data_IF_981608523087
#
_entry.id   IF_981608523087
#
_cell.length_a   1.000
_cell.length_b   1.000
_cell.length_c   1.000
_cell.angle_alpha   90.00
_cell.angle_beta   90.00
_cell.angle_gamma   90.00
#
_symmetry.space_group_name_H-M   'P 1'
#
loop_
_entity.id
_entity.type
_entity.pdbx_description
1 polymer ?
#
# COMPACT_ATOMS: atom_id res chain seq x y z
N UNK A 1 30.05 -9.64 -7.82
CA UNK A 1 28.48 -8.86 -8.30
C UNK A 1 27.92 -7.85 -7.18
N UNK A 2 27.70 -8.24 -6.49
CA UNK A 2 27.22 -6.94 -5.09
C UNK A 2 27.76 -6.23 -4.83
N UNK A 3 29.23 -5.94 -4.25
CA UNK A 3 30.32 -5.12 -4.09
C UNK A 3 29.98 -4.20 -5.23
N UNK A 4 29.84 -4.18 -6.62
CA UNK A 4 29.99 -3.48 -7.91
C UNK A 4 28.35 -3.41 -7.88
N UNK A 5 27.60 -3.30 -7.95
CA UNK A 5 26.33 -2.87 -7.30
C UNK A 5 26.24 -1.72 -6.37
N UNK A 6 26.52 -2.05 -4.82
CA UNK A 6 26.47 -1.17 -3.59
C UNK A 6 27.53 -0.26 -4.57
N UNK A 7 28.60 0.14 -5.44
CA UNK A 7 29.34 0.79 -5.69
C UNK A 7 28.30 1.77 -6.73
N UNK A 8 28.31 1.20 -7.47
CA UNK A 8 27.61 1.76 -8.17
C UNK A 8 25.77 2.61 -7.31
N UNK A 9 25.31 2.00 -6.41
CA UNK A 9 24.69 3.25 -5.50
C UNK A 9 25.03 3.89 -5.12
N UNK A 10 26.26 3.92 -4.26
CA UNK A 10 26.76 5.22 -3.64
C UNK A 10 27.39 6.56 -4.19
N UNK A 11 27.65 5.68 -5.57
CA UNK A 11 27.67 6.54 -6.25
C UNK A 11 26.94 7.78 -7.27
N UNK A 12 25.55 6.64 -7.69
CA UNK A 12 24.35 7.34 -7.81
C UNK A 12 23.57 8.14 -6.53
N UNK A 13 24.12 8.10 -5.37
CA UNK A 13 23.14 8.78 -3.94
C UNK A 13 24.00 10.59 -4.33
N UNK A 14 25.78 9.75 -4.08
CA UNK A 14 26.64 10.93 -3.99
C UNK A 14 26.13 12.41 -5.21
N UNK A 15 25.41 11.95 -6.16
CA UNK A 15 25.27 12.99 -7.48
C UNK A 15 23.43 13.30 -7.30
N UNK A 16 23.12 13.31 -6.42
CA UNK A 16 21.67 13.53 -5.43
C UNK A 16 21.83 15.21 -5.23
N UNK A 17 21.32 16.24 -5.45
CA UNK A 17 20.98 17.73 -5.25
C UNK A 17 20.82 17.28 -3.46
N UNK A 18 19.83 16.28 -2.99
CA UNK A 18 19.50 16.44 -1.63
C UNK A 18 18.91 14.92 -1.56
N UNK A 19 18.78 14.12 -0.49
CA UNK A 19 18.88 12.84 -0.23
C UNK A 19 18.36 13.20 1.61
N UNK A 20 17.10 12.60 1.57
CA UNK A 20 15.83 12.00 2.36
C UNK A 20 16.02 11.12 2.85
N UNK A 21 16.04 10.54 4.28
CA UNK A 21 16.06 9.26 4.68
C UNK A 21 15.20 9.25 5.89
N UNK A 22 13.98 8.67 5.66
CA UNK A 22 12.90 8.53 6.66
C UNK A 22 12.67 7.05 7.01
N UNK A 23 13.36 7.06 7.92
CA UNK A 23 13.61 5.53 9.15
C UNK A 23 13.97 5.87 10.51
N UNK A 24 13.47 4.99 11.73
CA UNK A 24 13.27 4.78 12.90
C UNK A 24 14.98 4.84 13.41
N UNK A 25 15.84 4.51 12.25
CA UNK A 25 17.02 4.49 13.19
C UNK A 25 18.11 4.76 11.32
N UNK A 26 19.10 5.28 11.92
CA UNK A 26 19.96 5.54 10.60
C UNK A 26 20.95 4.01 9.75
N UNK A 27 19.84 3.75 9.24
CA UNK A 27 20.37 2.53 8.12
C UNK A 27 20.96 2.56 7.54
N UNK A 28 21.64 1.87 6.66
CA UNK A 28 22.68 1.72 5.25
C UNK A 28 22.32 2.56 4.73
N UNK A 29 20.88 2.93 4.03
CA UNK A 29 20.68 4.25 2.98
C UNK A 29 21.41 5.72 3.90
N UNK A 30 20.66 5.94 5.28
CA UNK A 30 21.87 6.83 5.64
C UNK A 30 23.22 6.93 5.77
N UNK A 31 24.05 6.36 5.69
CA UNK A 31 25.73 5.68 5.88
C UNK A 31 26.11 5.38 4.73
N UNK A 32 25.53 4.98 3.76
CA UNK A 32 26.00 4.41 2.38
C UNK A 32 26.94 4.94 1.42
N UNK A 33 26.75 6.89 1.98
CA UNK A 33 27.59 7.50 1.15
C UNK A 33 28.51 8.56 1.47
N UNK A 34 28.69 9.44 0.99
CA UNK A 34 30.20 10.02 1.48
C UNK A 34 29.78 11.39 1.72
N UNK A 35 28.45 11.57 1.16
CA UNK A 35 27.83 13.52 1.34
C UNK A 35 28.06 14.24 2.79
N UNK A 36 28.35 15.43 2.50
CA UNK A 36 28.61 16.23 3.97
C UNK A 36 27.64 17.58 3.57
N UNK A 37 27.09 17.26 2.80
CA UNK A 37 25.70 18.25 2.70
C UNK A 37 24.30 17.89 1.80
N UNK A 38 23.02 18.56 2.27
CA UNK A 38 22.17 18.26 1.32
C UNK A 38 21.48 16.72 1.79
N UNK A 39 21.80 16.61 3.07
CA UNK A 39 21.22 15.01 3.06
C UNK A 39 20.67 15.40 4.71
N UNK A 40 19.66 14.87 4.74
CA UNK A 40 18.13 14.85 5.80
C UNK A 40 17.95 13.65 6.07
N UNK A 41 18.09 13.27 7.50
CA UNK A 41 17.46 12.50 8.40
C UNK A 41 15.85 12.58 8.77
N UNK A 42 15.04 11.87 8.66
CA UNK A 42 14.03 12.10 9.53
C UNK A 42 13.66 11.38 10.39
N UNK A 43 13.83 11.36 11.80
CA UNK A 43 13.11 10.22 12.46
C UNK A 43 11.38 9.66 12.05
N UNK A 44 11.17 8.85 11.72
CA UNK A 44 10.00 8.08 11.68
C UNK A 44 9.70 7.10 12.85
N UNK A 45 8.35 7.33 13.47
CA UNK A 45 7.59 6.11 14.70
C UNK A 45 7.99 4.48 14.26
N UNK A 46 8.11 3.48 14.94
CA UNK A 46 8.60 2.65 14.89
C UNK A 46 6.96 1.54 14.61
N UNK A 47 6.38 0.83 14.77
CA UNK A 47 5.22 -0.39 14.54
C UNK A 47 4.42 0.00 15.99
N UNK A 48 5.35 -0.13 16.83
CA UNK A 48 4.84 0.30 18.20
C UNK A 48 4.12 1.53 18.62
N UNK A 49 4.57 2.29 17.28
CA UNK A 49 4.48 3.97 18.07
C UNK A 49 3.17 4.82 17.51
N UNK A 50 3.24 3.51 16.40
CA UNK A 50 1.53 4.31 15.22
C UNK A 50 0.73 3.01 15.10
N UNK A 51 -0.51 3.33 14.55
CA UNK A 51 -1.43 2.41 13.89
C UNK A 51 -2.08 2.67 12.73
N UNK A 52 -2.78 1.72 12.48
CA UNK A 52 -2.68 1.28 10.80
C UNK A 52 -3.33 -0.04 10.33
N UNK A 53 -3.40 -0.21 9.41
CA UNK A 53 -3.88 -1.75 8.45
C UNK A 53 -2.43 -2.12 8.33
N UNK A 54 -2.15 -3.16 7.70
CA UNK A 54 -1.18 -4.01 7.60
C UNK A 54 -1.08 -5.05 6.35
N UNK A 55 -0.32 -5.21 5.59
CA UNK A 55 -0.76 -6.61 4.42
C UNK A 55 0.34 -7.74 5.75
N UNK A 56 -0.39 -8.67 5.79
CA UNK A 56 0.72 -9.72 6.10
C UNK A 56 1.19 -10.79 5.11
N UNK A 57 2.19 -11.54 5.33
CA UNK A 57 2.94 -11.98 4.17
C UNK A 57 2.09 -13.20 3.81
N UNK A 58 0.76 -14.09 3.94
CA UNK A 58 0.31 -14.42 3.32
C UNK A 58 -1.01 -13.71 2.81
N UNK A 59 -1.30 -12.25 2.50
CA UNK A 59 -1.97 -11.23 2.00
C UNK A 59 -2.93 -11.32 2.76
N UNK A 60 -3.30 -11.62 3.97
CA UNK A 60 -4.58 -11.03 4.58
C UNK A 60 -4.44 -9.84 5.40
N UNK A 61 -5.21 -8.99 5.92
CA UNK A 61 -5.10 -7.53 6.20
C UNK A 61 -5.08 -8.01 7.52
N UNK A 62 -4.20 -6.79 9.00
CA UNK A 62 -4.15 -6.71 9.83
C UNK A 62 -4.64 -5.54 10.58
N UNK A 63 -5.08 -4.91 11.49
CA UNK A 63 -5.05 -4.00 12.14
C UNK A 63 -3.85 -3.55 13.46
N UNK A 64 -3.21 -2.54 13.48
CA UNK A 64 -2.33 -2.94 14.67
C UNK A 64 -3.04 -1.27 15.44
N UNK A 65 -3.11 -1.73 16.46
CA UNK A 65 -3.01 -0.16 17.51
C UNK A 65 -2.00 -0.01 18.10
N UNK A 66 -1.75 1.07 18.33
CA UNK A 66 -0.72 2.44 18.72
C UNK A 66 -0.61 1.92 20.13
N UNK A 67 0.48 1.31 20.62
CA UNK A 67 1.01 1.10 21.87
C UNK A 67 1.45 2.10 22.87
N UNK A 68 2.32 2.51 22.14
CA UNK A 68 3.13 3.55 22.70
C UNK A 68 3.30 5.02 22.19
N UNK A 69 3.19 6.56 22.71
CA UNK A 69 3.32 7.41 21.94
C UNK A 69 4.93 7.52 21.33
N UNK A 70 4.78 8.19 20.20
CA UNK A 70 6.01 8.59 19.61
C UNK A 70 7.18 8.60 20.39
N UNK A 71 8.20 8.20 20.12
CA UNK A 71 10.08 9.01 21.04
C UNK A 71 10.11 9.71 19.99
N UNK A 72 10.96 10.60 21.01
CA UNK A 72 11.45 12.05 20.35
C UNK A 72 10.77 12.97 19.68
N UNK A 73 11.56 13.37 18.61
CA UNK A 73 10.74 14.18 17.48
C UNK A 73 10.66 13.26 16.50
N UNK A 74 10.55 11.87 16.49
CA UNK A 74 9.58 11.01 15.46
C UNK A 74 8.30 10.89 15.39
N UNK A 75 8.12 11.11 14.16
CA UNK A 75 6.76 11.29 13.37
C UNK A 75 6.19 9.88 12.86
N UNK A 76 4.96 9.52 12.71
CA UNK A 76 4.40 9.25 11.40
C UNK A 76 4.95 8.99 10.23
N UNK A 77 4.83 8.47 9.08
CA UNK A 77 5.19 8.36 8.06
C UNK A 77 4.00 9.16 7.12
N UNK A 78 2.86 9.09 7.75
CA UNK A 78 1.15 9.88 7.83
C UNK A 78 1.58 11.38 7.96
N UNK A 79 2.00 11.53 9.36
CA UNK A 79 2.49 13.01 9.56
C UNK A 79 3.36 13.51 8.71
N UNK A 80 4.79 12.59 8.52
CA UNK A 80 5.64 12.91 7.67
C UNK A 80 4.89 13.78 6.43
N UNK A 81 4.39 12.34 5.68
CA UNK A 81 4.09 13.24 4.18
C UNK A 81 3.16 13.83 4.47
N UNK A 82 1.97 14.50 5.82
CA UNK A 82 1.17 15.60 5.34
C UNK A 82 2.04 17.03 5.63
N UNK A 83 3.21 16.73 6.45
CA UNK A 83 4.02 17.74 6.26
C UNK A 83 4.37 18.59 5.12
N UNK A 84 5.23 17.37 4.43
CA UNK A 84 5.84 17.76 2.97
C UNK A 84 4.46 17.70 1.98
N UNK A 85 3.29 17.48 2.00
CA UNK A 85 2.46 17.93 1.62
C UNK A 85 2.09 19.54 2.02
N UNK A 86 1.54 19.67 3.04
CA UNK A 86 1.51 21.31 3.33
C UNK A 86 3.11 22.15 2.94
N UNK A 87 3.88 21.83 2.74
CA UNK A 87 5.65 22.67 2.48
C UNK A 87 5.07 22.57 0.83
N UNK A 88 4.71 21.47 0.30
CA UNK A 88 5.16 21.62 -1.17
C UNK A 88 3.18 22.30 -2.31
N UNK A 89 2.29 22.70 -0.85
CA UNK A 89 1.36 23.11 -1.15
C UNK A 89 0.55 22.32 -1.89
N UNK A 90 0.24 21.18 -1.63
CA UNK A 90 -0.62 20.04 -2.32
C UNK A 90 -1.62 19.11 -1.10
N UNK A 91 -1.28 19.62 0.00
CA UNK A 91 -2.13 19.09 0.79
C UNK A 91 -3.98 19.04 0.95
N UNK A 92 -4.67 19.77 0.25
CA UNK A 92 -5.66 20.26 -0.30
C UNK A 92 -6.17 18.95 -0.89
N UNK A 93 -4.91 18.60 -1.89
CA UNK A 93 -5.37 17.82 -2.99
C UNK A 93 -5.16 16.29 -1.94
N UNK A 94 -4.19 16.25 -1.78
CA UNK A 94 -3.54 15.32 -1.05
C UNK A 94 -4.69 14.73 0.27
N UNK A 95 -5.35 15.30 0.97
CA UNK A 95 -6.17 14.77 2.25
C UNK A 95 -7.10 15.53 1.92
N UNK A 96 -7.96 15.45 0.49
CA UNK A 96 -9.38 15.29 0.36
C UNK A 96 -10.08 14.88 0.73
N UNK A 97 -10.00 13.42 1.12
CA UNK A 97 -11.02 12.81 1.50
C UNK A 97 -10.78 12.55 2.76
N UNK A 98 -10.21 12.79 3.93
CA UNK A 98 -9.00 12.50 5.34
C UNK A 98 -9.34 13.39 6.07
N UNK A 99 -9.79 13.09 6.77
CA UNK A 99 -10.22 13.96 8.09
C UNK A 99 -8.92 13.96 9.23
N UNK A 100 -8.88 15.14 9.62
CA UNK A 100 -7.38 15.17 10.26
C UNK A 100 -8.12 14.93 11.66
N UNK A 101 -7.39 14.37 12.58
CA UNK A 101 -7.06 13.78 13.91
C UNK A 101 -6.24 15.00 14.74
N UNK A 102 -5.45 15.91 14.23
CA UNK A 102 -4.62 17.23 14.88
C UNK A 102 -4.50 18.01 13.49
N UNK A 103 -3.85 19.04 14.26
CA UNK A 103 -2.72 19.65 13.00
C UNK A 103 -2.12 19.15 11.91
N UNK A 104 -1.67 18.30 12.28
CA UNK A 104 -0.66 17.35 11.24
C UNK A 104 -0.82 15.93 11.17
N UNK A 105 -1.81 15.65 11.47
CA UNK A 105 -2.20 13.99 11.83
C UNK A 105 -3.25 13.50 10.94
N UNK A 106 -3.05 12.86 9.83
CA UNK A 106 -4.12 12.29 9.39
C UNK A 106 -5.35 11.37 10.37
N UNK A 107 -6.41 11.34 9.48
CA UNK A 107 -7.21 10.23 10.10
C UNK A 107 -6.80 8.82 9.62
N UNK A 108 -6.01 7.84 10.43
CA UNK A 108 -5.94 6.88 9.84
C UNK A 108 -6.53 5.77 9.05
N UNK A 109 -7.88 5.89 9.79
CA UNK A 109 -9.56 5.11 9.05
C UNK A 109 -9.34 5.53 8.05
N UNK A 110 -9.48 6.94 7.61
CA UNK A 110 -9.95 7.76 6.48
C UNK A 110 -9.19 7.12 5.30
N UNK A 111 -7.47 7.15 5.79
CA UNK A 111 -6.37 7.03 4.52
C UNK A 111 -6.86 5.32 4.21
N UNK A 112 -7.11 4.65 5.43
CA UNK A 112 -7.68 2.82 4.89
C UNK A 112 -8.82 2.92 3.94
N UNK A 113 -10.11 3.66 3.93
CA UNK A 113 -10.87 3.73 3.50
C UNK A 113 -10.60 4.37 2.03
N UNK A 114 -10.28 5.11 2.14
CA UNK A 114 -9.62 5.69 0.88
C UNK A 114 -8.66 5.35 -0.25
N UNK A 115 -7.81 4.09 0.70
CA UNK A 115 -6.68 3.13 -0.26
C UNK A 115 -7.97 2.03 -0.79
N UNK A 116 -9.35 1.36 0.03
CA UNK A 116 -10.31 0.90 -0.51
C UNK A 116 -10.91 1.63 -1.69
N UNK A 117 -11.24 2.68 -1.18
CA UNK A 117 -12.03 3.08 -2.90
C UNK A 117 -11.18 3.52 -3.70
N UNK A 118 -9.73 3.90 -3.47
CA UNK A 118 -9.03 4.75 -4.65
C UNK A 118 -8.32 3.16 -5.66
N UNK A 119 -8.15 2.19 -4.83
CA UNK A 119 -7.61 1.31 -5.76
C UNK A 119 -8.57 -0.25 -5.68
N UNK A 120 -9.73 0.07 -6.03
CA UNK A 120 -10.81 -0.79 -6.33
C UNK A 120 -10.26 -2.62 -6.93
N UNK A 121 -9.77 -2.21 -8.12
CA UNK A 121 -9.34 -3.20 -8.74
C UNK A 121 -7.79 -4.06 -8.04
N UNK A 122 -7.33 -3.40 -7.25
CA UNK A 122 -5.89 -3.79 -6.65
C UNK A 122 -6.75 -3.86 -5.32
N UNK A 123 -7.27 -3.35 -4.84
CA UNK A 123 -7.47 -2.56 -3.28
C UNK A 123 -8.03 -3.76 -2.35
N UNK A 124 -8.03 -3.65 -1.21
CA UNK A 124 -8.32 -3.98 -0.32
C UNK A 124 -9.98 -4.04 0.02
N UNK A 125 -10.80 -3.72 -1.28
CA UNK A 125 -12.66 -3.51 -1.54
C UNK A 125 -13.22 -4.47 -0.24
N UNK A 126 -13.82 -4.13 0.92
CA UNK A 126 -14.68 -4.29 1.62
C UNK A 126 -13.80 -4.42 3.27
N UNK A 127 -12.72 -4.14 2.61
CA UNK A 127 -11.95 -4.51 3.99
C UNK A 127 -11.94 -2.99 4.87
N UNK A 128 -13.00 -2.79 5.37
CA UNK A 128 -13.10 -1.50 6.09
C UNK A 128 -12.49 -0.95 7.53
N UNK A 129 -11.71 -0.66 8.12
CA UNK A 129 -10.66 -0.34 9.45
C UNK A 129 -11.87 -0.94 10.46
N UNK A 130 -13.12 -0.91 10.37
CA UNK A 130 -14.36 -1.38 11.74
C UNK A 130 -13.67 -2.64 11.29
N UNK A 131 -14.40 -3.71 10.08
CA UNK A 131 -14.14 -5.01 9.49
C UNK A 131 -12.95 -5.57 10.31
N UNK A 132 -11.91 -5.17 10.16
CA UNK A 132 -10.18 -5.37 9.96
C UNK A 132 -10.56 -5.51 12.08
N UNK A 133 -10.52 -3.94 12.55
CA UNK A 133 -10.25 -4.30 14.05
C UNK A 133 -11.36 -5.25 14.79
N UNK A 134 -12.68 -5.53 14.14
CA UNK A 134 -13.46 -6.61 14.77
C UNK A 134 -12.83 -7.73 14.20
N UNK A 135 -12.33 -8.55 13.18
CA UNK A 135 -11.62 -9.36 13.16
C UNK A 135 -10.40 -9.88 14.23
N UNK A 136 -9.35 -8.75 14.48
CA UNK A 136 -8.81 -8.69 15.21
C UNK A 136 -9.06 -8.81 16.48
N UNK A 137 -10.14 -8.26 17.27
CA UNK A 137 -10.42 -8.79 18.22
C UNK A 137 -11.39 -9.56 18.58
N UNK A 138 -12.02 -10.29 18.11
CA UNK A 138 -11.96 -11.88 17.62
C UNK A 138 -11.26 -12.95 17.15
N UNK A 139 -10.31 -12.97 16.69
CA UNK A 139 -9.45 -14.21 15.96
C UNK A 139 -9.16 -15.50 16.27
N UNK A 140 -10.03 -15.46 18.22
CA UNK A 140 -10.10 -16.72 18.69
C UNK A 140 -11.32 -17.37 17.74
N UNK A 141 -12.39 -16.85 17.17
CA UNK A 141 -13.58 -17.18 16.65
C UNK A 141 -12.90 -18.21 15.38
N UNK A 142 -11.81 -17.61 14.71
CA UNK A 142 -11.81 -18.30 13.26
C UNK A 142 -10.84 -18.94 13.69
N UNK A 143 -11.41 -20.34 12.68
CA UNK A 143 -10.67 -21.18 12.19
C UNK A 143 -9.24 -21.18 11.53
N UNK A 144 -7.92 -22.47 11.89
CA UNK A 144 -6.82 -21.74 11.48
C UNK A 144 -6.02 -22.46 10.07
N UNK A 145 -7.59 -23.28 9.83
CA UNK A 145 -7.24 -24.02 8.60
C UNK A 145 -8.44 -22.80 7.57
N UNK A 146 -9.36 -22.74 7.57
CA UNK A 146 -10.20 -22.32 7.03
C UNK A 146 -9.93 -20.79 6.87
N UNK A 147 -9.97 -20.18 7.93
CA UNK A 147 -10.14 -18.56 8.28
C UNK A 147 -11.30 -18.42 7.92
N UNK A 148 -12.31 -19.31 8.41
CA UNK A 148 -13.74 -19.05 8.31
C UNK A 148 -14.12 -18.64 9.82
N UNK A 149 -14.89 -17.97 10.69
CA UNK A 149 -15.33 -17.62 11.93
C UNK A 149 -16.76 -18.82 11.92
N UNK A 150 -16.29 -19.10 13.37
CA UNK A 150 -17.75 -20.06 13.80
C UNK A 150 -18.34 -19.41 14.87
N UNK A 151 -19.06 -18.81 14.99
CA UNK A 151 -20.13 -17.95 16.03
C UNK A 151 -19.39 -16.56 15.70
N UNK A 152 -19.93 -16.01 17.11
CA UNK A 152 -19.51 -14.25 17.50
C UNK A 152 -19.86 -13.77 16.70
N UNK A 153 -19.43 -11.88 16.67
CA UNK A 153 -19.53 -10.98 15.77
C UNK A 153 -19.24 -10.81 14.59
N UNK A 154 -18.06 -11.53 14.35
CA UNK A 154 -17.57 -12.30 12.95
C UNK A 154 -18.06 -13.25 12.29
N UNK A 155 -18.82 -14.26 12.72
CA UNK A 155 -19.89 -15.33 12.25
C UNK A 155 -19.91 -15.34 10.90
N UNK A 156 -19.34 -16.64 10.27
CA UNK A 156 -19.02 -16.92 8.56
C UNK A 156 -18.38 -15.77 7.77
N UNK A 157 -17.74 -15.28 8.82
CA UNK A 157 -16.57 -14.35 7.80
C UNK A 157 -15.30 -15.11 7.64
N UNK A 158 -14.55 -14.49 7.03
CA UNK A 158 -13.13 -15.06 6.31
C UNK A 158 -11.96 -14.23 7.05
N UNK A 159 -11.23 -14.58 7.96
CA UNK A 159 -10.16 -13.13 8.52
C UNK A 159 -9.44 -12.92 7.46
N UNK A 160 -9.36 -11.75 7.50
CA UNK A 160 -8.48 -10.72 6.78
C UNK A 160 -8.70 -10.60 5.22
N UNK A 161 -9.46 -11.75 4.88
CA UNK A 161 -9.66 -11.63 3.47
C UNK A 161 -8.41 -11.89 2.65
N UNK A 162 -7.58 -13.05 2.10
CA UNK A 162 -6.69 -11.95 1.24
C UNK A 162 -6.81 -11.77 0.21
N UNK A 163 -5.84 -10.74 -0.45
CA UNK A 163 -5.78 -9.83 -1.59
C UNK A 163 -5.11 -10.87 -2.43
N UNK A 164 -5.66 -10.51 -3.68
CA UNK A 164 -6.71 -10.72 -3.95
C UNK A 164 -7.35 -11.91 -3.91
N UNK A 165 -9.04 -11.56 -3.62
CA UNK A 165 -9.79 -12.77 -3.54
C UNK A 165 -11.17 -12.85 -3.61
N UNK A 166 -11.78 -13.62 -4.52
CA UNK A 166 -13.28 -13.82 -4.94
C UNK A 166 -13.74 -13.59 -3.61
N UNK A 167 -15.11 -12.84 -3.98
CA UNK A 167 -15.84 -12.55 -3.16
C UNK A 167 -17.29 -13.33 -3.45
N UNK A 168 -18.02 -14.16 -2.36
CA UNK A 168 -19.13 -14.80 -2.32
C UNK A 168 -20.28 -14.64 -1.38
N UNK A 169 -21.33 -14.56 -1.73
CA UNK A 169 -22.08 -14.11 -0.31
C UNK A 169 -21.93 -15.14 0.79
N UNK A 170 -21.14 -16.29 0.93
CA UNK A 170 -21.02 -16.85 2.21
C UNK A 170 -19.86 -16.10 3.28
N UNK A 171 -18.53 -15.52 2.03
CA UNK A 171 -17.69 -14.86 2.61
C UNK A 171 -17.94 -13.16 3.24
N UNK A 172 -19.16 -12.99 2.74
CA UNK A 172 -19.58 -11.43 3.00
C UNK A 172 -18.80 -10.71 2.60
N UNK A 173 -18.03 -10.85 1.29
CA UNK A 173 -17.16 -9.74 0.69
C UNK A 173 -17.81 -9.41 -0.37
N UNK A 174 -17.27 -8.53 -1.48
CA UNK A 174 -17.83 -8.28 -2.71
C UNK A 174 -16.59 -8.77 -3.58
N UNK A 175 -15.67 -8.64 -2.88
CA UNK A 175 -14.34 -9.95 -3.94
C UNK A 175 -13.72 -8.66 -4.06
N UNK A 176 -12.16 -8.95 -4.22
CA UNK A 176 -11.47 -7.62 -5.43
C UNK A 176 -11.59 -8.59 -7.04
N UNK A 177 -11.31 -7.73 -7.84
CA UNK A 177 -11.43 -7.51 -8.98
C UNK A 177 -10.74 -8.80 -9.31
N UNK A 178 -10.51 -9.61 -10.09
CA UNK A 178 -9.89 -10.21 -11.07
C UNK A 178 -8.58 -9.23 -11.86
N UNK A 179 -7.20 -9.39 -10.81
CA UNK A 179 -5.92 -8.94 -11.24
C UNK A 179 -5.87 -9.69 -12.90
N UNK A 180 -5.88 -11.05 -12.77
CA UNK A 180 -5.35 -11.77 -13.77
C UNK A 180 -6.68 -12.18 -14.91
N UNK A 181 -6.51 -11.89 -15.77
CA UNK A 181 -7.40 -13.03 -16.65
C UNK A 181 -6.51 -13.22 -17.83
N UNK A 182 -5.87 -14.60 -17.42
CA UNK A 182 -4.50 -15.08 -18.27
C UNK A 182 -5.35 -16.17 -19.63
N UNK A 183 -6.76 -15.82 -19.55
CA UNK A 183 -7.26 -16.80 -20.23
C UNK A 183 -7.73 -15.97 -21.96
N UNK A 184 -7.31 -14.60 -21.92
CA UNK A 184 -7.33 -13.65 -22.97
C UNK A 184 -6.22 -13.20 -22.59
N UNK A 185 -5.67 -12.88 -24.46
CA UNK A 185 -4.79 -11.25 -24.49
C UNK A 185 -5.36 -10.13 -23.87
N UNK A 186 -4.43 -9.40 -23.81
CA UNK A 186 -4.84 -7.60 -22.66
C UNK A 186 -5.62 -7.30 -24.27
N UNK A 187 -5.47 -7.41 -25.73
CA UNK A 187 -6.24 -7.03 -26.53
C UNK A 187 -7.57 -7.50 -27.07
N UNK A 188 -8.10 -8.63 -26.18
CA UNK A 188 -8.89 -9.01 -26.23
C UNK A 188 -9.43 -9.10 -25.52
N UNK A 189 -9.69 -7.84 -23.89
CA UNK A 189 -9.97 -7.79 -23.16
C UNK A 189 -9.44 -8.53 -21.77
N UNK A 190 -8.22 -9.53 -21.88
CA UNK A 190 -7.71 -9.58 -20.55
C UNK A 190 -7.08 -9.08 -19.67
N UNK A 191 -7.14 -9.18 -18.41
CA UNK A 191 -6.41 -8.36 -17.52
C UNK A 191 -5.03 -9.11 -16.69
N UNK A 192 -4.21 -8.24 -17.11
CA UNK A 192 -3.14 -8.25 -16.61
C UNK A 192 -2.65 -7.60 -15.14
N UNK A 193 -1.92 -7.24 -14.12
CA UNK A 193 -1.59 -5.99 -13.63
C UNK A 193 -0.87 -5.24 -14.07
N UNK A 194 -0.23 -4.83 -14.90
CA UNK A 194 0.33 -4.32 -15.95
C UNK A 194 -0.95 -3.20 -16.91
N UNK A 195 -1.74 -4.06 -17.75
CA UNK A 195 -2.46 -3.63 -17.98
C UNK A 195 -3.59 -2.41 -17.13
N UNK A 196 -4.08 -2.86 -15.81
CA UNK A 196 -4.46 -1.96 -15.29
C UNK A 196 -4.06 -0.67 -14.34
N UNK A 197 -2.70 -0.80 -14.37
CA UNK A 197 -1.91 0.39 -13.68
C UNK A 197 -1.39 0.77 -14.72
N UNK A 198 -1.30 1.01 -16.06
CA UNK A 198 -0.91 1.92 -16.75
C UNK A 198 0.24 1.35 -17.51
N UNK A 199 -0.06 1.04 -18.50
CA UNK A 199 1.33 0.88 -19.21
C UNK A 199 1.36 2.23 -20.05
N UNK A 200 2.13 2.95 -19.12
CA UNK A 200 1.73 4.82 -19.70
C UNK A 200 2.91 4.27 -20.69
N UNK A 201 2.35 5.29 -21.79
CA UNK A 201 3.90 5.94 -22.34
C UNK A 201 3.54 7.85 -22.77
N UNK A 202 5.04 8.39 -22.61
CA UNK A 202 4.69 9.91 -22.11
C UNK A 202 3.43 9.83 -21.46
N UNK A 203 3.02 9.96 -20.32
CA UNK A 203 1.92 9.99 -19.68
C UNK A 203 0.93 9.82 -20.17
N UNK A 204 0.64 8.91 -21.30
CA UNK A 204 -0.56 8.22 -21.78
C UNK A 204 -0.88 6.56 -21.21
N UNK A 205 -2.08 6.32 -20.43
CA UNK A 205 -2.46 5.22 -20.35
C UNK A 205 -3.17 4.28 -21.86
N UNK A 206 -2.01 3.79 -22.07
CA UNK A 206 -1.83 2.90 -23.64
C UNK A 206 -3.35 2.13 -24.22
N UNK A 207 -3.73 1.33 -22.78
CA UNK A 207 -5.12 0.41 -23.16
C UNK A 207 -6.41 1.73 -22.81
N UNK A 208 -6.39 2.33 -21.67
CA UNK A 208 -7.21 3.32 -21.29
C UNK A 208 -7.95 4.22 -23.27
N UNK A 209 -7.01 4.45 -23.88
CA UNK A 209 -6.92 5.29 -25.27
C UNK A 209 -7.09 4.71 -26.21
N UNK A 210 -7.33 3.03 -25.99
CA UNK A 210 -7.15 2.46 -27.23
C UNK A 210 -6.20 2.34 -28.07
N UNK A 211 -5.07 2.52 -27.51
CA UNK A 211 -3.33 2.74 -28.06
C UNK A 211 -3.11 1.14 -29.09
N UNK A 212 -3.63 0.40 -27.52
CA UNK A 212 -3.47 -1.03 -28.79
C UNK A 212 -4.39 -1.80 -28.59
N UNK A 213 -5.01 -1.85 -29.70
CA UNK A 213 -6.33 -2.79 -30.61
C UNK A 213 -6.33 -4.93 -30.44
N UNK A 214 -6.99 -4.76 -30.99
CA UNK A 214 -6.54 -6.76 -30.71
C UNK A 214 -5.94 -6.84 -31.86
N UNK A 215 -4.71 -7.79 -31.68
CA UNK A 215 -3.75 -8.57 -32.82
C UNK A 215 -2.85 -7.22 -32.46
N UNK A 216 -2.45 -6.27 -31.69
CA UNK A 216 -1.23 -5.61 -31.44
C UNK A 216 -0.10 -6.28 -30.87
N UNK A 217 0.73 -6.28 -30.94
CA UNK A 217 2.02 -6.80 -30.53
C UNK A 217 2.27 -6.86 -29.42
N UNK A 218 1.56 -6.05 -28.12
CA UNK A 218 1.60 -5.88 -27.08
C UNK A 218 0.47 -7.04 -26.49
N UNK A 219 0.69 -8.02 -26.01
CA UNK A 219 0.22 -9.22 -26.20
C UNK A 219 -0.30 -9.07 -24.84
N UNK A 220 0.26 -9.22 -23.83
CA UNK A 220 0.30 -9.62 -21.74
C UNK A 220 1.27 -8.38 -21.54
N UNK A 221 1.17 -8.09 -20.50
CA UNK A 221 1.75 -6.96 -18.93
C UNK A 221 2.71 -8.67 -18.52
N UNK A 222 3.06 -8.44 -17.88
CA UNK A 222 3.88 -9.54 -17.05
C UNK A 222 3.33 -10.75 -16.83
N UNK A 223 3.07 -11.15 -17.28
CA UNK A 223 2.85 -12.61 -16.72
C UNK A 223 3.13 -12.48 -15.05
N UNK A 224 1.89 -12.94 -14.03
CA UNK A 224 2.55 -12.88 -12.82
C UNK A 224 2.11 -14.49 -12.38
N UNK A 225 3.59 -14.83 -12.15
CA UNK A 225 3.71 -16.41 -11.57
C UNK A 225 2.63 -17.31 -12.31
#
# INVERSE_FOLDING_TARGET
KLAGEIEAMKTAMEKLETLVVIDPFPTVSAVLHDRTDGVYLLPATTQFETRGSVTASNRSLQWRDQIMAPLFESKTDHEIITLFAKKFDFADRLLRNISMESENVPMIEDITREFNSGMWTVGYTGQSPERIKLHMANQHTFDKTSLRADGGPCDGDYYGLPWPCWGTPEMKHPGTPNLYDMSKSIADGGLTFRARFGVERDGQNLLAEGVYSVGSEIQDGYPEF
#
